data_IF_698320134092
#
_entry.id   IF_698320134092
#
_cell.length_a   1.000
_cell.length_b   1.000
_cell.length_c   1.000
_cell.angle_alpha   90.00
_cell.angle_beta   90.00
_cell.angle_gamma   90.00
#
_symmetry.space_group_name_H-M   'P 1'
#
loop_
_entity.id
_entity.type
_entity.pdbx_description
1 polymer ?
#
# COMPACT_ATOMS: atom_id res chain seq x y z
N UNK A 1 -3.68 -13.00 40.42
CA UNK A 1 -4.39 -13.37 39.15
C UNK A 1 -4.55 -12.20 38.36
N UNK A 2 -3.67 -12.11 37.43
CA UNK A 2 -3.60 -11.30 36.65
C UNK A 2 -4.77 -12.16 35.74
N UNK A 3 -6.09 -11.75 35.52
CA UNK A 3 -6.95 -11.78 33.75
C UNK A 3 -5.95 -11.58 32.24
N UNK A 4 -4.73 -12.22 32.16
CA UNK A 4 -4.67 -12.13 30.93
C UNK A 4 -6.14 -11.94 29.70
N UNK A 5 -6.11 -10.93 29.45
CA UNK A 5 -7.48 -10.72 28.42
C UNK A 5 -6.10 -10.49 26.94
N UNK A 6 -6.87 -11.79 26.09
CA UNK A 6 -6.14 -12.03 24.79
C UNK A 6 -6.83 -10.84 23.96
N UNK A 7 -6.09 -10.32 23.35
CA UNK A 7 -6.80 -9.17 22.68
C UNK A 7 -7.57 -9.14 21.71
N UNK A 8 -8.51 -8.61 21.68
CA UNK A 8 -9.81 -8.91 20.97
C UNK A 8 -9.74 -7.46 19.71
N UNK A 9 -10.29 -7.83 17.94
CA UNK A 9 -10.29 -6.43 16.99
C UNK A 9 -12.28 -6.28 17.67
N UNK A 10 -12.42 -5.54 18.22
CA UNK A 10 -13.50 -4.47 17.22
C UNK A 10 -13.69 -4.08 16.11
N UNK A 11 -14.49 -4.40 15.50
CA UNK A 11 -14.86 -4.21 14.05
C UNK A 11 -15.69 -3.20 14.07
N UNK A 12 -15.25 -1.86 13.59
CA UNK A 12 -16.04 -0.49 13.90
C UNK A 12 -17.22 -0.48 12.41
N UNK A 13 -16.69 -0.93 10.92
CA UNK A 13 -17.22 -0.72 9.98
C UNK A 13 -16.93 -1.86 9.31
N UNK A 14 -17.85 -2.12 8.32
CA UNK A 14 -17.51 -3.12 7.34
C UNK A 14 -18.39 -1.97 5.98
N UNK A 15 -17.47 -1.48 4.88
CA UNK A 15 -18.37 -0.84 3.96
C UNK A 15 -18.23 -1.51 2.40
N UNK A 16 -19.07 -2.11 2.21
CA UNK A 16 -19.24 -2.94 0.76
C UNK A 16 -18.73 -1.94 -0.44
N UNK A 17 -17.86 -2.15 -0.85
CA UNK A 17 -16.86 -1.83 -2.72
C UNK A 17 -17.59 -2.22 -3.78
N UNK A 18 -17.94 -0.95 -4.74
CA UNK A 18 -18.77 -1.62 -6.02
C UNK A 18 -17.94 -2.60 -6.17
N UNK A 19 -16.52 -2.40 -6.61
CA UNK A 19 -15.26 -3.61 -7.51
C UNK A 19 -14.52 -4.16 -5.95
N UNK A 20 -13.97 -5.15 -6.43
CA UNK A 20 -13.45 -5.68 -5.36
C UNK A 20 -12.24 -4.90 -4.79
N UNK A 21 -11.69 -5.07 -3.70
CA UNK A 21 -10.43 -3.70 -3.22
C UNK A 21 -9.69 -4.45 -2.93
N UNK A 22 -8.37 -4.33 -3.36
CA UNK A 22 -7.17 -4.69 -3.36
C UNK A 22 -5.58 -4.06 -2.75
N UNK A 23 -5.98 -2.78 -2.23
CA UNK A 23 -4.95 -2.13 -1.68
C UNK A 23 -5.97 -1.02 -0.72
N UNK A 24 -4.76 -0.97 0.30
CA UNK A 24 -5.52 0.61 1.09
C UNK A 24 -4.06 1.14 1.49
N UNK A 25 -4.08 2.78 1.59
CA UNK A 25 -2.95 3.28 2.07
C UNK A 25 -3.67 4.83 2.75
N UNK A 26 -3.57 4.87 3.86
CA UNK A 26 -3.69 6.08 4.49
C UNK A 26 -2.45 7.21 4.08
N UNK A 27 -2.83 8.52 3.86
CA UNK A 27 -2.22 9.55 4.01
C UNK A 27 -1.57 9.84 4.79
N UNK A 28 0.14 10.36 5.26
CA UNK A 28 0.80 9.99 6.42
C UNK A 28 1.23 11.74 6.69
N UNK A 29 0.52 12.49 5.56
CA UNK A 29 0.67 14.13 6.30
C UNK A 29 -0.87 14.93 6.89
N UNK A 30 -0.46 15.76 7.23
CA UNK A 30 -1.41 16.20 7.98
C UNK A 30 -2.33 16.88 7.16
N UNK A 31 -2.42 16.91 5.83
CA UNK A 31 -3.08 17.62 5.11
C UNK A 31 -3.88 17.10 4.49
N UNK A 32 -3.94 15.52 4.16
CA UNK A 32 -4.99 15.16 3.56
C UNK A 32 -6.42 14.50 4.74
N UNK A 33 -6.02 15.39 5.91
CA UNK A 33 -7.04 15.39 6.61
C UNK A 33 -7.20 16.39 7.60
N UNK A 34 -8.81 16.65 8.23
CA UNK A 34 -9.10 18.03 8.83
C UNK A 34 -9.38 17.14 10.28
N UNK A 35 -9.34 18.15 10.82
CA UNK A 35 -9.39 17.94 13.11
C UNK A 35 -9.95 16.49 12.88
N UNK A 36 -8.19 15.44 13.20
CA UNK A 36 -8.99 14.04 13.51
C UNK A 36 -9.35 12.89 12.36
N UNK A 37 -9.45 13.60 11.14
CA UNK A 37 -9.93 12.67 10.72
C UNK A 37 -8.57 12.18 9.09
N UNK A 38 -8.58 11.02 9.22
CA UNK A 38 -7.69 10.49 8.07
C UNK A 38 -8.10 10.03 6.61
N UNK A 39 -7.98 10.27 5.27
CA UNK A 39 -8.09 9.70 4.20
C UNK A 39 -6.89 8.55 3.67
N UNK A 40 -7.91 7.32 3.64
CA UNK A 40 -7.24 6.31 2.66
C UNK A 40 -7.67 6.60 1.46
N UNK A 41 -6.53 6.07 0.03
CA UNK A 41 -6.93 6.02 -1.02
C UNK A 41 -7.24 3.90 -0.72
N UNK A 42 -8.56 3.81 -1.37
CA UNK A 42 -8.71 2.52 -1.78
C UNK A 42 -8.57 1.93 -3.11
N UNK A 43 -7.82 1.16 -3.61
CA UNK A 43 -7.00 0.46 -4.77
C UNK A 43 -9.00 -0.60 -5.38
N UNK A 44 -9.57 -0.09 -6.11
CA UNK A 44 -10.95 -0.95 -6.40
C UNK A 44 -10.63 -1.74 -7.80
N UNK A 45 -11.08 -2.77 -8.57
CA UNK A 45 -11.16 -3.57 -9.51
C UNK A 45 -11.83 -4.43 -9.75
N UNK A 46 -12.36 -4.62 -10.89
CA UNK A 46 -13.52 -5.63 -11.29
C UNK A 46 -12.88 -6.26 -12.69
N UNK A 47 -13.10 -7.81 -12.60
CA UNK A 47 -12.36 -7.85 -14.21
C UNK A 47 -13.92 -9.38 -14.53
N UNK A 48 -14.00 -8.61 -15.94
CA UNK A 48 -15.27 -9.19 -16.54
C UNK A 48 -14.57 -10.48 -17.09
N UNK A 49 -14.82 -11.81 -17.26
CA UNK A 49 -13.59 -12.59 -17.57
C UNK A 49 -14.04 -12.96 -19.02
N UNK A 50 -15.42 -12.85 -19.39
CA UNK A 50 -16.25 -12.99 -20.75
C UNK A 50 -15.46 -11.93 -21.69
N UNK A 51 -15.15 -11.01 -21.27
CA UNK A 51 -15.08 -9.54 -22.18
C UNK A 51 -13.36 -9.11 -22.20
N UNK A 52 -12.84 -10.07 -21.44
CA UNK A 52 -11.39 -9.76 -21.05
C UNK A 52 -10.61 -8.33 -20.35
N UNK A 53 -12.34 -7.87 -19.94
CA UNK A 53 -12.09 -6.45 -19.28
C UNK A 53 -11.34 -6.48 -17.85
N UNK A 54 -10.64 -5.32 -18.03
CA UNK A 54 -10.05 -5.23 -16.53
C UNK A 54 -10.54 -4.01 -16.04
N UNK A 55 -11.45 -3.57 -15.04
CA UNK A 55 -11.94 -2.09 -14.72
C UNK A 55 -11.33 -1.85 -13.47
N UNK A 56 -10.69 -0.35 -13.36
CA UNK A 56 -10.28 0.01 -12.07
C UNK A 56 -10.80 1.29 -11.79
N UNK A 57 -10.64 1.55 -10.26
CA UNK A 57 -10.94 3.09 -9.58
C UNK A 57 -10.41 3.18 -8.38
N UNK A 58 -10.01 4.08 -7.78
CA UNK A 58 -9.44 4.60 -6.71
C UNK A 58 -10.23 5.21 -5.95
N UNK A 59 -10.74 4.62 -4.67
CA UNK A 59 -11.33 5.87 -3.68
C UNK A 59 -11.06 5.73 -2.97
N UNK A 60 -11.77 7.30 -2.30
CA UNK A 60 -11.19 8.08 -1.47
C UNK A 60 -12.23 7.82 0.00
N UNK A 61 -11.38 7.43 1.25
CA UNK A 61 -12.40 7.02 1.91
C UNK A 61 -11.97 7.56 3.61
N UNK A 62 -13.00 8.54 3.74
CA UNK A 62 -12.20 9.30 4.97
C UNK A 62 -12.87 8.37 6.61
N UNK A 63 -12.11 8.26 7.48
CA UNK A 63 -11.74 7.17 8.20
C UNK A 63 -11.51 8.59 10.05
N UNK A 64 -12.36 8.65 10.74
CA UNK A 64 -12.61 9.13 12.07
C UNK A 64 -12.87 8.62 13.05
N UNK A 65 -12.82 9.21 14.41
CA UNK A 65 -13.38 8.54 15.63
C UNK A 65 -14.37 8.98 15.39
N UNK A 66 -15.68 7.68 15.85
CA UNK A 66 -16.71 8.18 15.95
C UNK A 66 -17.26 9.32 17.41
N UNK A 67 -18.51 9.49 17.04
CA UNK A 67 -18.83 10.62 17.95
C UNK A 67 -18.97 9.68 19.25
N UNK A 68 -19.54 8.30 19.40
CA UNK A 68 -19.67 7.71 20.83
C UNK A 68 -18.62 7.90 21.24
N UNK A 69 -17.27 8.42 21.23
CA UNK A 69 -16.17 7.87 21.68
C UNK A 69 -15.60 6.30 21.26
N UNK A 70 -16.31 5.30 20.69
CA UNK A 70 -16.47 3.81 21.13
C UNK A 70 -15.65 3.32 20.21
N UNK A 71 -15.70 3.86 18.72
CA UNK A 71 -15.14 3.49 17.72
C UNK A 71 -14.67 4.30 16.68
N UNK A 72 -14.42 4.34 15.25
CA UNK A 72 -14.14 4.47 14.13
C UNK A 72 -15.14 4.52 13.32
N UNK A 73 -15.60 5.95 12.81
CA UNK A 73 -16.46 5.58 10.95
C UNK A 73 -15.32 5.70 10.20
N UNK A 74 -15.62 5.14 8.93
CA UNK A 74 -14.79 5.10 7.71
C UNK A 74 -16.36 5.14 6.88
N UNK A 75 -15.95 6.43 5.59
CA UNK A 75 -16.72 6.47 4.75
C UNK A 75 -16.57 7.06 3.65
N UNK A 76 -16.81 6.61 2.14
CA UNK A 76 -16.45 7.22 0.87
C UNK A 76 -16.69 8.72 0.86
N UNK A 77 -15.71 9.39 0.25
CA UNK A 77 -15.94 11.00 0.36
C UNK A 77 -15.27 11.09 -1.47
N UNK A 78 -15.12 10.35 -2.05
CA UNK A 78 -14.84 10.53 -3.50
C UNK A 78 -14.01 9.54 -3.90
N UNK A 79 -13.58 10.02 -4.93
CA UNK A 79 -12.63 8.77 -5.95
C UNK A 79 -12.12 9.15 -7.22
N UNK A 80 -11.74 8.27 -8.19
CA UNK A 80 -11.56 8.42 -9.74
C UNK A 80 -11.91 7.47 -10.49
N UNK A 81 -12.72 6.99 -11.14
CA UNK A 81 -12.75 5.86 -12.29
C UNK A 81 -14.35 5.12 -11.89
N UNK A 82 -15.34 5.48 -10.99
CA UNK A 82 -16.59 5.70 -11.14
C UNK A 82 -17.63 5.28 -12.05
N UNK A 83 -17.23 6.13 -12.48
CA UNK A 83 -18.05 6.47 -13.95
C UNK A 83 -17.62 5.81 -15.32
N UNK A 84 -17.88 5.47 -16.33
CA UNK A 84 -17.52 5.27 -17.51
C UNK A 84 -17.35 6.55 -18.07
N UNK A 85 -16.86 7.05 -18.17
CA UNK A 85 -16.18 8.61 -19.14
C UNK A 85 -15.93 7.43 -20.31
N UNK A 86 -16.30 8.58 -21.15
CA UNK A 86 -15.66 8.34 -22.52
C UNK A 86 -14.04 9.23 -22.63
N UNK A 87 -13.36 7.67 -22.79
CA UNK A 87 -12.45 8.22 -23.07
C UNK A 87 -10.85 7.76 -22.28
N UNK A 88 -11.19 7.41 -20.97
CA UNK A 88 -10.51 7.71 -19.66
C UNK A 88 -10.53 6.25 -18.98
N UNK A 89 -11.06 4.91 -19.74
CA UNK A 89 -11.10 4.22 -19.03
C UNK A 89 -9.70 3.67 -18.04
N UNK A 90 -9.89 3.56 -17.21
CA UNK A 90 -9.04 2.87 -15.61
C UNK A 90 -8.55 1.37 -15.78
N UNK A 91 -7.60 0.81 -15.81
CA UNK A 91 -7.38 -0.52 -15.96
C UNK A 91 -7.57 -1.00 -14.46
N UNK A 92 -8.03 -2.03 -14.11
CA UNK A 92 -7.46 -2.24 -12.82
C UNK A 92 -6.58 -2.05 -11.99
N UNK A 93 -6.70 -0.95 -11.06
CA UNK A 93 -5.86 -0.68 -10.03
C UNK A 93 -5.14 -1.71 -9.01
N UNK A 94 -3.82 -1.69 -8.93
CA UNK A 94 -3.34 -2.62 -8.49
C UNK A 94 -2.40 -1.80 -7.26
N UNK A 95 -1.99 -0.86 -6.92
CA UNK A 95 -1.08 0.04 -5.96
C UNK A 95 -1.89 1.53 -5.97
N UNK A 96 -1.95 2.48 -5.44
CA UNK A 96 -1.90 3.51 -4.94
C UNK A 96 -1.49 4.30 -3.79
N UNK A 97 -0.66 5.23 -3.83
CA UNK A 97 0.23 5.85 -3.22
C UNK A 97 0.22 7.39 -2.65
N UNK A 98 0.08 7.75 -1.48
CA UNK A 98 0.50 9.19 -0.99
C UNK A 98 1.65 9.70 -1.68
N UNK A 99 1.80 10.72 -2.49
CA UNK A 99 3.12 11.39 -2.43
C UNK A 99 3.68 12.07 -1.01
N UNK A 100 5.01 11.59 -0.97
CA UNK A 100 6.22 12.05 -0.02
C UNK A 100 6.60 12.94 0.24
N UNK A 101 6.19 14.12 -1.21
CA UNK A 101 6.74 15.22 -0.79
C UNK A 101 6.37 16.38 -0.01
N UNK A 102 7.06 17.13 1.16
CA UNK A 102 6.78 17.88 2.38
C UNK A 102 6.67 19.03 1.26
N UNK A 103 5.36 20.33 1.59
CA UNK A 103 5.34 21.33 1.69
C UNK A 103 4.96 21.87 0.19
N UNK A 104 4.17 20.94 -0.60
CA UNK A 104 3.29 21.32 -1.81
C UNK A 104 2.03 21.71 -1.36
N UNK A 105 1.72 22.20 -1.89
CA UNK A 105 0.65 23.51 -1.76
C UNK A 105 -0.88 22.63 -2.11
N UNK A 106 -0.84 21.38 -3.09
CA UNK A 106 -1.52 20.21 -3.10
C UNK A 106 -1.43 19.21 -2.68
N UNK A 107 -2.25 18.48 -1.70
CA UNK A 107 -2.36 17.10 -1.79
C UNK A 107 -1.94 16.47 -2.83
N UNK A 108 -1.00 15.12 -3.09
CA UNK A 108 -1.13 14.54 -4.13
C UNK A 108 -1.09 12.73 -4.21
N UNK A 109 -1.38 11.82 -4.98
CA UNK A 109 -1.49 11.10 -4.74
C UNK A 109 -1.19 10.00 -6.42
N UNK A 110 -0.64 8.62 -6.75
CA UNK A 110 -0.46 8.29 -7.53
C UNK A 110 -0.85 6.40 -7.50
N UNK A 111 -0.77 6.18 -8.88
CA UNK A 111 -1.96 4.70 -8.86
C UNK A 111 -1.23 4.18 -10.07
N UNK A 112 -1.01 2.82 -9.95
CA UNK A 112 -0.36 2.04 -11.03
C UNK A 112 -1.84 1.17 -11.23
N UNK A 113 -1.63 0.80 -12.69
CA UNK A 113 -3.12 0.05 -13.35
C UNK A 113 -2.36 -1.66 -14.29
N UNK A 114 -3.67 -2.31 -14.53
CA UNK A 114 -3.41 -3.54 -15.10
C UNK A 114 -3.33 -3.03 -17.07
N UNK A 115 -3.43 -1.42 -16.91
CA UNK A 115 -3.21 -1.31 -18.69
C UNK A 115 -1.88 -0.92 -18.98
N UNK A 116 -0.84 -0.85 -17.74
CA UNK A 116 0.25 -0.72 -17.69
C UNK A 116 0.32 0.75 -17.09
N UNK A 117 -0.05 1.71 -16.62
CA UNK A 117 -0.65 3.11 -16.69
C UNK A 117 -0.10 3.33 -15.53
N UNK A 118 0.95 4.19 -15.53
CA UNK A 118 1.26 5.39 -13.62
C UNK A 118 0.33 6.67 -13.92
N UNK A 119 -0.47 6.88 -13.21
CA UNK A 119 -1.42 8.32 -13.00
C UNK A 119 -1.26 8.84 -11.45
N UNK A 120 -0.80 10.45 -11.94
CA UNK A 120 -0.92 10.99 -10.93
C UNK A 120 -2.33 11.72 -10.94
N UNK A 121 -2.58 12.22 -9.09
CA UNK A 121 -3.75 12.68 -9.47
C UNK A 121 -3.57 14.06 -8.40
N UNK A 122 -3.58 15.15 -8.68
CA UNK A 122 -4.11 16.41 -7.44
C UNK A 122 -4.98 15.68 -6.65
N UNK A 123 -5.27 15.97 -4.96
CA UNK A 123 -6.16 15.52 -4.41
C UNK A 123 -6.36 16.46 -3.46
N UNK A 124 -8.16 16.98 -3.92
CA UNK A 124 -8.39 18.20 -2.80
C UNK A 124 -9.64 17.77 -1.68
N UNK A 125 -9.27 17.64 -0.59
CA UNK A 125 -10.05 17.15 0.18
C UNK A 125 -10.99 18.51 0.83
N UNK A 126 -12.23 18.80 1.20
CA UNK A 126 -12.94 19.76 1.35
C UNK A 126 -13.69 19.50 2.74
N UNK A 127 -13.98 20.46 3.98
CA UNK A 127 -14.90 20.01 4.38
C UNK A 127 -15.86 20.84 4.30
N UNK A 128 -17.43 20.51 4.40
CA UNK A 128 -18.42 21.24 3.84
C UNK A 128 -18.78 21.44 5.56
N UNK A 129 -19.26 22.52 5.99
CA UNK A 129 -19.61 23.15 6.61
C UNK A 129 -21.46 23.21 6.66
N UNK A 130 -22.15 21.73 6.06
CA UNK A 130 -23.41 21.51 5.87
C UNK A 130 -24.43 21.80 6.94
N UNK A 131 -25.34 22.17 7.34
CA UNK A 131 -26.30 22.09 7.88
C UNK A 131 -26.53 20.48 9.02
N UNK A 132 -26.12 19.56 8.63
CA UNK A 132 -26.10 18.02 9.18
C UNK A 132 -24.93 17.26 9.40
N UNK A 133 -24.34 18.45 10.26
CA UNK A 133 -22.56 17.83 10.39
C UNK A 133 -21.50 17.75 9.43
N UNK A 134 -20.02 18.41 10.11
CA UNK A 134 -19.13 18.47 8.89
C UNK A 134 -18.91 17.55 8.02
N UNK A 135 -19.16 17.40 6.54
CA UNK A 135 -19.00 16.41 5.50
C UNK A 135 -18.01 16.75 4.68
N UNK A 136 -16.58 15.94 4.97
CA UNK A 136 -15.50 15.80 4.22
C UNK A 136 -16.01 14.97 2.71
N UNK A 137 -15.54 15.55 1.60
CA UNK A 137 -15.18 15.20 0.54
C UNK A 137 -14.14 15.48 -0.23
N UNK A 138 -13.73 14.16 -1.25
CA UNK A 138 -12.08 14.58 -1.44
C UNK A 138 -12.76 14.43 -2.93
N UNK A 139 -11.84 15.22 -3.99
CA UNK A 139 -12.05 14.83 -5.25
C UNK A 139 -10.40 14.43 -5.55
N UNK A 140 -10.53 13.28 -6.79
CA UNK A 140 -8.79 13.14 -7.15
C UNK A 140 -9.10 13.45 -8.89
N UNK A 141 -8.52 14.59 -9.03
CA UNK A 141 -7.94 15.09 -10.61
C UNK A 141 -7.09 14.35 -11.27
N UNK A 142 -6.98 13.75 -12.31
CA UNK A 142 -5.77 13.34 -12.76
C UNK A 142 -4.96 14.59 -13.68
N UNK A 143 -3.60 14.58 -13.28
CA UNK A 143 -2.74 15.45 -13.52
C UNK A 143 -2.29 14.65 -14.83
N UNK A 144 -1.43 13.71 -14.81
CA UNK A 144 -0.52 13.15 -15.98
C UNK A 144 -0.76 11.80 -15.74
N UNK A 145 -0.96 10.68 -17.30
CA UNK A 145 -0.27 9.29 -17.24
C UNK A 145 0.26 9.20 -17.97
N UNK A 146 1.13 8.49 -17.55
CA UNK A 146 2.77 7.71 -18.51
C UNK A 146 2.44 6.63 -18.46
N UNK A 147 2.67 5.77 -19.48
CA UNK A 147 3.41 4.23 -20.07
C UNK A 147 4.02 3.73 -19.10
N UNK A 148 4.28 2.91 -18.16
CA UNK A 148 5.13 2.61 -17.46
C UNK A 148 5.05 1.17 -17.28
N UNK A 149 3.76 0.33 -17.69
CA UNK A 149 3.54 -1.24 -18.16
C UNK A 149 5.02 -2.00 -19.48
N UNK A 150 5.81 -3.00 -18.83
CA UNK A 150 6.53 -3.50 -19.77
C UNK A 150 6.11 -3.41 -21.36
N UNK A 151 6.75 -3.74 -22.09
CA UNK A 151 6.92 -3.75 -23.46
C UNK A 151 5.70 -4.39 -24.24
N UNK A 152 4.82 -3.52 -25.06
CA UNK A 152 3.78 -4.34 -25.34
C UNK A 152 2.58 -4.78 -24.35
N UNK A 153 1.68 -3.49 -23.87
CA UNK A 153 1.21 -3.31 -22.69
C UNK A 153 1.35 -4.05 -21.21
N UNK A 154 2.60 -4.48 -21.26
CA UNK A 154 2.61 -5.31 -19.34
C UNK A 154 1.67 -4.07 -18.81
N UNK A 155 1.39 -4.75 -17.85
CA UNK A 155 0.94 -4.15 -16.66
C UNK A 155 1.62 -3.30 -15.68
N UNK A 156 1.08 -2.55 -14.93
CA UNK A 156 2.11 -1.67 -13.98
C UNK A 156 1.45 -2.43 -12.76
N UNK A 157 2.42 -2.91 -11.98
CA UNK A 157 1.90 -3.59 -10.33
C UNK A 157 2.10 -3.34 -9.29
N UNK A 158 3.19 -2.34 -8.50
CA UNK A 158 3.55 -2.09 -7.69
C UNK A 158 4.15 -0.51 -7.66
N UNK A 159 4.14 0.33 -6.67
CA UNK A 159 4.51 1.59 -6.79
C UNK A 159 4.85 2.27 -5.58
N UNK A 160 6.13 3.24 -5.77
CA UNK A 160 6.95 3.68 -4.52
C UNK A 160 7.16 4.99 -4.78
N UNK A 161 6.91 6.18 -4.13
CA UNK A 161 6.85 7.47 -4.47
C UNK A 161 7.67 8.09 -3.35
N UNK A 162 8.66 8.29 -3.37
CA UNK A 162 9.58 9.37 -2.76
C UNK A 162 9.68 10.69 -2.59
N UNK A 163 9.82 11.01 -1.76
CA UNK A 163 9.90 12.62 -0.80
C UNK A 163 10.41 13.65 -2.37
N UNK A 164 11.42 13.16 -3.15
CA UNK A 164 12.07 14.22 -4.17
C UNK A 164 11.46 13.85 -5.56
N UNK A 165 10.32 12.73 -5.38
CA UNK A 165 9.11 12.94 -6.44
C UNK A 165 9.74 11.87 -7.49
N UNK A 166 10.90 10.97 -7.14
CA UNK A 166 10.93 10.07 -7.97
C UNK A 166 9.87 8.93 -7.46
N UNK A 167 9.75 8.24 -8.43
CA UNK A 167 8.40 7.23 -8.68
C UNK A 167 9.26 5.54 -9.09
N UNK A 168 8.95 4.60 -8.56
CA UNK A 168 9.47 3.41 -8.83
C UNK A 168 8.03 2.85 -8.98
N UNK A 169 7.88 2.39 -10.44
CA UNK A 169 7.08 1.20 -10.79
C UNK A 169 7.49 -0.02 -11.44
N UNK A 170 6.72 -1.19 -11.13
CA UNK A 170 7.13 -2.59 -11.61
C UNK A 170 5.97 -3.07 -12.38
N UNK A 171 6.71 -4.12 -13.35
CA UNK A 171 5.85 -4.18 -14.13
C UNK A 171 5.70 -5.95 -14.25
N UNK A 172 4.64 -6.43 -14.86
CA UNK A 172 4.36 -7.89 -14.85
C UNK A 172 5.22 -8.75 -15.59
N UNK A 173 5.84 -7.76 -16.61
CA UNK A 173 6.96 -8.54 -17.66
C UNK A 173 8.50 -9.04 -17.06
N UNK A 174 8.55 -8.58 -15.30
CA UNK A 174 9.76 -8.55 -14.89
C UNK A 174 10.59 -7.34 -14.91
N UNK A 175 9.95 -6.27 -15.67
CA UNK A 175 11.08 -4.72 -15.60
C UNK A 175 10.32 -4.07 -14.58
N UNK A 176 11.38 -3.19 -14.20
CA UNK A 176 10.96 -1.54 -13.47
C UNK A 176 11.09 -0.58 -14.21
N UNK A 177 10.64 0.60 -14.05
CA UNK A 177 11.18 2.24 -14.26
C UNK A 177 11.04 2.77 -13.68
N UNK A 178 12.21 3.73 -13.68
CA UNK A 178 12.19 4.72 -12.81
C UNK A 178 11.67 6.65 -13.60
N UNK A 179 10.47 6.55 -12.73
CA UNK A 179 9.64 7.88 -13.00
C UNK A 179 10.02 9.19 -12.43
N UNK A 180 10.18 10.51 -13.33
CA UNK A 180 10.86 11.80 -12.22
C UNK A 180 9.85 12.82 -12.23
N UNK A 181 8.76 13.64 -11.97
CA UNK A 181 8.20 14.66 -11.80
C UNK A 181 9.12 15.92 -11.81
N UNK A 182 8.71 16.70 -12.66
CA UNK A 182 9.33 18.32 -13.01
C UNK A 182 8.27 19.65 -12.78
N UNK A 183 7.30 19.44 -12.11
CA UNK A 183 6.58 20.41 -12.38
C UNK A 183 5.41 20.49 -13.29
N UNK A 184 5.92 20.25 -14.66
CA UNK A 184 5.11 20.28 -16.32
C UNK A 184 4.69 18.35 -16.41
N UNK A 185 5.29 17.75 -15.93
CA UNK A 185 5.09 16.07 -16.71
C UNK A 185 5.84 15.39 -15.62
N UNK A 186 5.29 14.28 -15.85
CA UNK A 186 6.16 13.06 -15.26
C UNK A 186 6.65 12.31 -16.57
N UNK A 187 7.78 12.24 -16.74
CA UNK A 187 8.50 11.35 -17.45
C UNK A 187 9.35 10.39 -17.05
N UNK A 188 9.49 9.22 -17.73
CA UNK A 188 10.22 7.55 -17.25
C UNK A 188 11.30 8.21 -17.77
N UNK A 189 12.63 8.09 -16.80
CA UNK A 189 13.98 8.67 -16.85
C UNK A 189 15.08 7.18 -17.02
N UNK A 190 14.30 6.26 -16.32
CA UNK A 190 15.18 4.67 -17.02
C UNK A 190 14.36 3.87 -16.43
N UNK A 191 14.59 2.74 -17.67
CA UNK A 191 13.89 1.49 -17.94
C UNK A 191 14.72 0.36 -17.54
N UNK A 192 14.46 -0.51 -16.39
CA UNK A 192 15.23 -1.74 -16.34
C UNK A 192 14.57 -3.34 -16.72
N UNK A 193 14.84 -3.39 -17.98
CA UNK A 193 14.27 -4.59 -18.67
C UNK A 193 14.96 -5.81 -17.82
N UNK A 194 14.22 -7.10 -18.09
CA UNK A 194 14.68 -8.33 -17.65
C UNK A 194 15.55 -8.38 -15.90
N UNK A 195 14.78 -7.02 -15.16
CA UNK A 195 15.02 -7.09 -13.90
C UNK A 195 15.00 -8.14 -13.29
N UNK A 196 13.99 -9.35 -13.72
CA UNK A 196 13.56 -10.38 -13.04
C UNK A 196 13.12 -11.68 -14.26
N UNK A 197 12.90 -12.54 -13.97
CA UNK A 197 12.45 -13.43 -14.88
C UNK A 197 11.16 -14.02 -15.29
N UNK A 198 10.31 -13.31 -13.95
CA UNK A 198 8.33 -13.50 -14.12
C UNK A 198 8.00 -11.91 -13.40
N UNK A 199 6.76 -12.35 -13.61
CA UNK A 199 6.62 -10.92 -12.85
C UNK A 199 6.49 -10.43 -11.63
N UNK A 200 7.08 -9.04 -11.56
CA UNK A 200 7.34 -8.44 -10.46
C UNK A 200 6.67 -8.07 -9.58
N UNK A 201 5.98 -8.25 -8.48
CA UNK A 201 4.75 -7.60 -7.41
C UNK A 201 6.13 -6.58 -6.46
N UNK A 202 6.76 -6.48 -6.71
CA UNK A 202 7.54 -5.67 -5.56
C UNK A 202 8.18 -4.47 -5.63
N UNK A 203 8.52 -3.55 -5.38
CA UNK A 203 9.30 -2.62 -5.67
C UNK A 203 9.12 -1.54 -4.32
N UNK A 204 10.40 -1.10 -3.64
CA UNK A 204 10.37 -0.05 -2.96
C UNK A 204 11.81 0.66 -2.94
N UNK A 205 12.16 2.33 -3.09
CA UNK A 205 12.62 3.16 -2.72
C UNK A 205 13.42 2.49 -1.05
N UNK A 206 15.24 2.70 -1.01
CA UNK A 206 15.23 2.73 0.21
C UNK A 206 15.35 4.07 1.15
N UNK A 207 14.79 3.95 2.39
CA UNK A 207 14.62 5.50 3.04
C UNK A 207 15.50 6.31 3.10
N UNK A 208 16.87 5.90 3.05
CA UNK A 208 18.15 6.44 3.39
C UNK A 208 19.08 6.75 2.47
N UNK A 209 19.09 5.84 1.24
CA UNK A 209 19.98 6.38 0.20
C UNK A 209 18.87 6.74 -1.39
N UNK A 210 19.39 7.66 -1.68
CA UNK A 210 18.25 7.78 -2.81
C UNK A 210 18.50 7.38 -4.31
N UNK A 211 19.75 6.28 -4.16
CA UNK A 211 20.49 5.51 -5.27
C UNK A 211 19.99 3.79 -4.72
N UNK A 212 19.22 3.59 -4.09
CA UNK A 212 18.64 2.14 -3.78
C UNK A 212 17.58 1.69 -4.08
N UNK A 213 17.40 0.61 -4.54
CA UNK A 213 16.23 0.58 -4.99
C UNK A 213 16.00 -1.33 -4.26
N UNK A 214 15.24 -1.92 -3.85
CA UNK A 214 14.38 -3.32 -3.81
C UNK A 214 13.35 -3.26 -4.67
N UNK A 215 13.31 -4.99 -5.02
CA UNK A 215 12.60 -5.76 -5.56
C UNK A 215 12.21 -6.91 -5.53
N UNK A 216 11.01 -7.60 -5.90
CA UNK A 216 10.56 -9.07 -5.21
C UNK A 216 9.63 -9.33 -7.11
N UNK A 217 10.15 -10.48 -7.24
CA UNK A 217 8.89 -11.20 -7.93
C UNK A 217 8.43 -12.40 -8.02
N UNK A 218 8.08 -13.25 -9.05
CA UNK A 218 7.56 -14.32 -8.65
C UNK A 218 8.65 -15.46 -8.93
N UNK A 219 9.58 -15.28 -9.21
CA UNK A 219 11.09 -15.38 -9.88
C UNK A 219 11.70 -16.43 -8.43
N UNK A 220 10.90 -15.70 -7.06
CA UNK A 220 11.44 -15.91 -6.02
C UNK A 220 12.56 -15.21 -5.19
N UNK A 221 12.81 -14.41 -6.55
CA UNK A 221 14.01 -13.55 -5.55
C UNK A 221 13.94 -12.43 -5.19
N UNK A 222 14.66 -11.97 -4.25
CA UNK A 222 14.37 -10.70 -3.43
C UNK A 222 15.67 -9.96 -4.31
N UNK A 223 16.11 -8.84 -4.62
CA UNK A 223 17.01 -7.77 -5.65
C UNK A 223 17.19 -6.56 -5.12
N UNK A 224 18.65 -6.37 -5.06
CA UNK A 224 18.79 -4.82 -4.43
C UNK A 224 19.64 -3.73 -5.81
N UNK A 225 19.39 -2.78 -6.28
CA UNK A 225 19.44 -2.15 -7.22
C UNK A 225 20.56 -0.74 -6.39
N UNK A 226 21.46 -0.45 -7.92
CA UNK A 226 21.80 0.62 -7.20
C UNK A 226 21.74 1.66 -8.79
N UNK A 227 20.51 2.91 -8.64
CA UNK A 227 20.06 3.57 -9.67
C UNK A 227 21.08 4.11 -10.47
N UNK A 228 22.31 4.23 -9.91
CA UNK A 228 23.30 4.87 -10.67
C UNK A 228 23.93 3.88 -11.63
N UNK A 229 23.75 2.62 -11.67
CA UNK A 229 23.70 1.91 -12.47
C UNK A 229 23.30 0.64 -12.34
N UNK A 230 21.90 0.80 -13.33
CA UNK A 230 20.82 -0.51 -13.02
C UNK A 230 20.83 -1.37 -14.22
N UNK A 231 22.37 -1.37 -14.53
CA UNK A 231 22.57 -2.84 -15.80
C UNK A 231 22.52 -3.53 -15.30
N UNK A 232 22.85 -4.16 -13.74
CA UNK A 232 22.69 -5.76 -13.02
C UNK A 232 21.95 -5.27 -11.59
N UNK A 233 21.42 -6.14 -10.98
CA UNK A 233 21.61 -5.75 -9.35
C UNK A 233 22.69 -6.13 -8.84
N UNK A 234 23.12 -5.28 -7.81
CA UNK A 234 23.99 -5.37 -6.85
C UNK A 234 23.72 -6.58 -5.83
N UNK A 235 22.85 -6.69 -5.20
CA UNK A 235 22.70 -8.02 -4.98
C UNK A 235 21.47 -9.59 -5.54
N UNK A 236 21.97 -10.39 -5.80
CA UNK A 236 20.35 -10.86 -5.70
C UNK A 236 20.47 -12.54 -4.54
N UNK A 237 19.37 -12.35 -4.05
CA UNK A 237 18.91 -13.63 -2.89
C UNK A 237 17.58 -14.53 -3.33
N UNK A 238 18.05 -15.67 -4.00
CA UNK A 238 17.07 -16.67 -4.93
C UNK A 238 16.52 -17.87 -3.89
N UNK A 239 17.92 -18.09 -2.23
CA UNK A 239 17.88 -18.68 -1.69
C UNK A 239 17.11 -18.98 -0.36
N UNK A 240 16.17 -18.09 -0.35
CA UNK A 240 15.26 -17.74 0.98
C UNK A 240 14.20 -17.94 0.75
N UNK A 241 13.46 -17.04 0.04
CA UNK A 241 12.07 -17.41 -0.32
C UNK A 241 11.87 -18.34 -1.15
N UNK A 242 11.00 -19.28 -0.60
CA UNK A 242 10.41 -20.31 -1.16
C UNK A 242 8.89 -19.73 -2.32
N UNK A 243 8.62 -18.97 -2.69
CA UNK A 243 7.87 -18.34 -3.26
C UNK A 243 7.74 -17.20 -3.82
N UNK A 244 6.71 -16.66 -4.64
CA UNK A 244 7.06 -15.21 -5.35
C UNK A 244 7.04 -14.32 -3.76
N UNK A 245 8.17 -13.21 -4.15
CA UNK A 245 8.07 -11.69 -3.20
C UNK A 245 7.13 -11.01 -3.49
N UNK A 246 6.04 -10.57 -3.13
CA UNK A 246 4.74 -9.94 -3.11
C UNK A 246 5.32 -8.65 -2.71
N UNK A 247 5.62 -8.20 -1.28
CA UNK A 247 5.81 -7.05 -1.48
C UNK A 247 7.27 -6.56 -0.50
N UNK A 248 7.93 -5.65 -0.63
CA UNK A 248 8.83 -5.18 -0.26
C UNK A 248 8.47 -3.69 0.95
N UNK A 249 8.93 -3.69 2.40
CA UNK A 249 8.72 -2.60 2.79
C UNK A 249 9.80 -2.17 3.89
N UNK A 250 10.44 -1.07 3.42
CA UNK A 250 11.62 -0.81 4.09
C UNK A 250 10.76 0.17 5.89
N UNK A 251 11.52 -0.44 6.69
CA UNK A 251 11.04 0.45 8.09
C UNK A 251 11.43 1.51 8.29
N UNK A 252 10.63 2.84 8.88
CA UNK A 252 10.31 3.77 8.97
C UNK A 252 10.93 4.90 9.64
N UNK A 253 12.30 3.90 10.84
CA UNK A 253 12.41 4.11 11.73
C UNK A 253 13.84 3.51 12.00
N UNK A 254 14.02 2.56 11.52
CA UNK A 254 15.44 1.88 10.89
C UNK A 254 15.87 1.78 9.86
N UNK A 255 16.70 2.91 9.20
CA UNK A 255 17.35 2.76 7.95
C UNK A 255 18.02 1.54 7.43
N UNK A 256 18.60 0.32 8.02
CA UNK A 256 19.15 -0.83 7.77
C UNK A 256 18.24 -2.12 7.68
N UNK A 257 16.76 -1.32 8.23
CA UNK A 257 15.51 -2.68 8.35
C UNK A 257 14.58 -2.59 7.16
N UNK A 258 14.55 -4.00 6.76
CA UNK A 258 13.56 -3.76 5.60
C UNK A 258 12.45 -5.36 6.01
N UNK A 259 11.25 -5.26 5.90
CA UNK A 259 10.40 -6.22 5.78
C UNK A 259 10.03 -6.98 4.20
N UNK A 260 10.16 -8.27 4.27
CA UNK A 260 9.38 -9.02 2.63
C UNK A 260 8.27 -9.65 2.83
N UNK A 261 7.46 -9.78 2.44
CA UNK A 261 6.03 -11.06 2.17
C UNK A 261 6.26 -11.87 0.88
N UNK A 262 5.86 -13.07 1.35
CA UNK A 262 5.82 -14.04 0.02
C UNK A 262 4.75 -15.11 0.03
N UNK A 263 4.68 -15.02 -1.08
CA UNK A 263 3.41 -16.39 -1.04
C UNK A 263 3.58 -17.91 -0.20
N UNK A 264 5.26 -17.74 0.27
CA UNK A 264 5.59 -18.80 0.86
C UNK A 264 5.01 -19.19 2.30
N UNK A 265 3.63 -17.91 3.02
CA UNK A 265 3.64 -17.98 3.75
C UNK A 265 4.42 -17.21 4.52
N UNK A 266 5.63 -16.44 4.49
CA UNK A 266 6.38 -16.01 5.61
C UNK A 266 6.47 -14.74 5.41
N UNK A 267 6.35 -13.78 6.03
CA UNK A 267 7.20 -12.45 6.51
C UNK A 267 8.15 -12.34 6.92
N UNK A 268 9.58 -11.60 6.61
CA UNK A 268 10.92 -11.57 7.13
C UNK A 268 11.35 -10.45 7.06
N UNK A 269 12.12 -9.84 7.88
CA UNK A 269 12.95 -8.84 8.49
C UNK A 269 14.38 -9.08 8.04
N UNK A 270 15.00 -7.83 7.39
CA UNK A 270 15.78 -8.18 6.99
C UNK A 270 17.13 -7.16 7.72
N UNK A 271 18.49 -6.69 7.28
CA UNK A 271 19.21 -6.22 7.84
C UNK A 271 20.28 -6.04 6.32
N UNK A 272 19.81 -5.13 5.58
CA UNK A 272 20.43 -4.52 4.21
C UNK A 272 21.99 -4.16 4.22
N UNK A 273 22.83 -4.16 5.38
CA UNK A 273 23.77 -4.40 5.51
C UNK A 273 24.63 -5.80 5.49
N UNK A 274 23.45 -6.97 5.74
CA UNK A 274 23.69 -8.35 5.25
C UNK A 274 22.80 -9.29 4.94
N UNK A 275 22.30 -9.00 3.61
CA UNK A 275 21.22 -9.67 2.71
C UNK A 275 21.34 -11.36 2.54
N UNK A 276 22.07 -12.09 3.21
CA UNK A 276 22.43 -13.19 3.08
C UNK A 276 21.14 -14.57 3.73
N UNK A 277 20.97 -13.46 5.39
CA UNK A 277 19.48 -14.48 5.48
C UNK A 277 18.64 -13.42 6.16
N UNK A 278 17.32 -13.96 6.60
CA UNK A 278 16.64 -12.70 7.41
C UNK A 278 17.48 -12.57 8.55
N UNK A 279 16.91 -11.52 9.65
CA UNK A 279 17.15 -11.23 10.79
C UNK A 279 16.10 -12.26 11.58
N UNK A 280 14.69 -12.40 11.11
CA UNK A 280 13.83 -12.71 11.40
C UNK A 280 13.13 -13.38 10.65
N UNK A 281 12.21 -14.41 10.45
CA UNK A 281 10.91 -14.78 9.68
C UNK A 281 10.31 -15.38 10.45
N UNK A 282 9.07 -15.43 10.14
CA UNK A 282 7.62 -15.31 10.70
C UNK A 282 6.68 -16.49 9.77
N UNK A 283 5.77 -17.39 10.15
CA UNK A 283 4.88 -17.90 9.08
C UNK A 283 3.31 -17.09 9.57
N UNK A 284 2.96 -16.90 8.62
CA UNK A 284 1.67 -16.27 9.13
C UNK A 284 0.38 -16.88 8.77
N UNK A 285 0.69 -18.19 8.49
CA UNK A 285 -0.47 -19.19 7.98
C UNK A 285 -1.18 -19.05 6.54
N UNK A 286 -0.47 -18.00 5.89
CA UNK A 286 -0.88 -17.74 4.50
C UNK A 286 -0.11 -16.99 3.58
N UNK A 287 -0.27 -16.82 2.31
CA UNK A 287 0.71 -16.36 1.31
C UNK A 287 0.90 -14.59 1.57
N UNK A 288 1.06 -14.12 1.77
CA UNK A 288 1.55 -12.80 2.31
C UNK A 288 1.49 -11.51 0.99
N UNK A 289 0.71 -10.63 0.91
CA UNK A 289 0.41 -9.89 -0.34
C UNK A 289 0.87 -8.18 -0.41
N UNK A 290 0.79 -7.69 1.44
CA UNK A 290 1.39 -6.26 1.58
C UNK A 290 1.78 -6.68 3.11
N UNK A 291 2.52 -5.71 3.27
CA UNK A 291 3.46 -5.78 4.66
C UNK A 291 3.35 -3.95 4.89
N UNK A 292 2.86 -3.15 6.18
CA UNK A 292 2.76 -1.81 6.35
C UNK A 292 3.13 -2.36 7.88
N UNK A 293 4.31 -1.08 7.76
CA UNK A 293 4.36 -0.78 9.22
C UNK A 293 3.58 0.39 10.11
N UNK A 294 3.66 -0.16 11.34
CA UNK A 294 3.12 0.75 11.82
C UNK A 294 3.43 2.15 11.83
N UNK A 295 2.96 3.60 11.91
CA UNK A 295 3.91 4.64 11.83
C UNK A 295 4.81 5.75 12.85
N UNK A 296 4.59 4.64 13.77
CA UNK A 296 4.90 5.00 15.56
C UNK A 296 5.81 3.49 15.98
N UNK A 297 5.76 3.01 16.28
CA UNK A 297 5.38 1.20 16.90
C UNK A 297 6.53 0.57 15.66
N UNK A 298 7.78 0.16 16.34
CA UNK A 298 8.16 -1.41 15.19
C UNK A 298 7.05 -2.41 15.66
N UNK A 299 6.02 -2.21 14.47
CA UNK A 299 5.09 -3.21 14.63
C UNK A 299 4.47 -3.36 13.06
N UNK A 300 4.10 -4.10 12.58
CA UNK A 300 3.80 -4.68 11.13
C UNK A 300 2.69 -5.10 10.88
N UNK A 301 1.54 -4.89 10.21
CA UNK A 301 0.56 -5.31 9.69
C UNK A 301 1.01 -5.90 8.41
N UNK A 302 0.84 -7.52 8.38
CA UNK A 302 0.64 -8.07 7.07
C UNK A 302 -1.23 -8.33 6.90
N UNK A 303 -1.07 -8.20 5.26
CA UNK A 303 -2.09 -8.68 4.57
C UNK A 303 -2.53 -10.07 3.87
N UNK A 304 -2.66 -11.30 4.40
CA UNK A 304 -2.25 -12.87 4.31
C UNK A 304 -3.31 -13.55 3.67
N UNK A 305 -3.34 -14.29 2.44
CA UNK A 305 -4.25 -15.00 1.46
C UNK A 305 -4.38 -16.21 3.03
N UNK A 306 -5.55 -16.41 3.27
CA UNK A 306 -5.96 -17.36 3.98
C UNK A 306 -5.59 -17.01 5.70
N UNK A 307 -4.71 -16.66 6.06
CA UNK A 307 -3.93 -16.17 7.35
C UNK A 307 -4.91 -14.73 7.55
N UNK A 308 -5.58 -14.11 7.15
CA UNK A 308 -6.07 -12.70 7.71
C UNK A 308 -5.32 -11.64 7.51
N UNK A 309 -5.65 -10.93 8.21
CA UNK A 309 -4.61 -9.38 8.91
C UNK A 309 -3.61 -9.87 10.09
N UNK A 310 -2.75 -10.27 9.89
CA UNK A 310 -1.97 -10.57 11.00
C UNK A 310 -0.71 -9.39 11.47
N UNK A 311 -0.74 -8.67 12.73
CA UNK A 311 0.04 -7.78 13.49
C UNK A 311 1.31 -8.97 14.14
N UNK A 312 2.37 -8.10 14.13
CA UNK A 312 3.27 -8.60 14.30
C UNK A 312 3.90 -7.36 15.09
N UNK A 313 4.42 -7.85 16.50
CA UNK A 313 5.57 -6.89 17.09
C UNK A 313 7.42 -7.36 16.57
N UNK A 314 7.80 -6.26 15.87
CA UNK A 314 9.17 -6.49 15.30
C UNK A 314 10.31 -5.69 16.08
N UNK A 315 10.25 -5.65 17.37
CA UNK A 315 10.74 -4.61 17.77
C UNK A 315 12.32 -5.81 18.46
N UNK A 316 13.42 -4.56 18.34
CA UNK A 316 14.76 -5.44 18.65
C UNK A 316 14.74 -6.40 17.22
N UNK A 317 14.38 -6.08 15.83
CA UNK A 317 14.46 -7.07 15.33
C UNK A 317 13.93 -8.95 15.16
N UNK A 318 13.08 -8.84 15.83
CA UNK A 318 12.71 -9.81 16.27
C UNK A 318 11.04 -9.89 15.54
N UNK A 319 10.38 -11.12 14.51
CA UNK A 319 9.05 -10.88 14.43
C UNK A 319 8.27 -11.94 15.42
N UNK A 320 7.08 -11.28 16.08
CA UNK A 320 6.16 -12.04 16.73
C UNK A 320 5.07 -11.87 16.77
N UNK A 321 4.03 -12.57 16.06
CA UNK A 321 3.06 -12.27 16.17
C UNK A 321 2.09 -11.83 17.23
N UNK A 322 1.21 -11.13 17.05
CA UNK A 322 0.75 -10.11 18.48
C UNK A 322 -1.17 -10.64 18.39
N UNK A 323 -1.31 -10.97 17.24
CA UNK A 323 -2.92 -10.88 16.63
C UNK A 323 -2.56 -11.12 15.44
N UNK A 324 -4.08 -12.07 15.14
CA UNK A 324 -4.71 -11.84 13.76
C UNK A 324 -6.08 -11.88 13.42
N UNK A 325 -6.31 -11.16 12.81
CA UNK A 325 -8.22 -10.47 12.56
C UNK A 325 -8.34 -11.55 11.42
N UNK A 326 -9.33 -12.28 11.61
CA UNK A 326 -9.86 -13.28 10.58
C UNK A 326 -11.35 -13.14 9.89
N UNK A 327 -11.97 -12.17 10.12
CA UNK A 327 -13.44 -11.81 9.62
C UNK A 327 -13.33 -11.58 8.63
N UNK A 328 -12.35 -11.83 7.61
CA UNK A 328 -12.49 -11.85 5.83
C UNK A 328 -13.12 -13.18 5.62
N UNK A 329 -13.92 -13.25 4.68
CA UNK A 329 -14.08 -14.81 4.07
C UNK A 329 -13.69 -15.50 2.83
N UNK A 330 -12.52 -14.70 2.65
CA UNK A 330 -11.44 -14.45 1.51
C UNK A 330 -9.88 -13.61 1.44
N UNK A 331 -9.24 -13.75 0.45
CA UNK A 331 -7.86 -13.16 1.09
C UNK A 331 -7.87 -11.72 1.24
N UNK A 332 -7.27 -11.44 2.28
CA UNK A 332 -6.80 -9.68 2.53
C UNK A 332 -5.99 -10.03 1.74
N UNK A 333 -5.88 -8.33 0.68
CA UNK A 333 -5.06 -8.21 0.10
C UNK A 333 -4.18 -6.74 0.40
N UNK A 334 -4.81 -5.81 1.28
CA UNK A 334 -4.47 -4.52 1.59
C UNK A 334 -5.07 -4.70 2.73
N UNK A 335 -3.88 -3.78 3.79
CA UNK A 335 -4.22 -3.55 5.20
C UNK A 335 -2.72 -2.38 5.71
N UNK A 336 -3.71 -1.16 6.21
CA UNK A 336 -2.92 -0.36 6.32
C UNK A 336 -3.08 0.85 7.48
N UNK A 337 -2.27 1.10 8.55
CA UNK A 337 -2.39 1.64 9.77
C UNK A 337 -3.00 3.40 9.30
N UNK A 338 -3.91 3.64 10.01
CA UNK A 338 -4.50 4.98 10.56
C UNK A 338 -4.48 5.56 12.25
N UNK A 339 -3.96 6.45 12.80
CA UNK A 339 -3.14 6.89 13.83
C UNK A 339 -4.24 8.13 13.88
N UNK A 340 -5.57 8.06 15.16
CA UNK A 340 -6.32 8.88 14.84
C UNK A 340 -6.10 9.89 15.95
N UNK A 341 -5.91 11.27 15.83
CA UNK A 341 -6.23 11.61 17.14
C UNK A 341 -6.87 12.94 16.76
N UNK A 342 -8.31 13.28 17.78
CA UNK A 342 -9.45 14.24 17.61
C UNK A 342 -8.94 15.05 18.72
N UNK A 343 -8.06 15.02 19.22
CA UNK A 343 -7.91 15.75 20.67
C UNK A 343 -6.13 15.70 20.99
N UNK A 344 -5.60 16.88 21.30
CA UNK A 344 -4.37 17.06 21.71
C UNK A 344 -4.49 16.21 22.98
N UNK A 345 -5.22 16.29 24.33
CA UNK A 345 -5.24 15.73 25.46
C UNK A 345 -5.72 14.56 25.37
N UNK A 346 -5.90 13.97 24.76
CA UNK A 346 -7.29 12.20 24.33
C UNK A 346 -5.70 11.40 23.84
N UNK A 347 -5.87 10.29 23.89
CA UNK A 347 -4.59 9.05 23.66
C UNK A 347 -5.37 9.16 22.15
N UNK A 348 -4.31 9.46 21.17
CA UNK A 348 -4.25 8.96 20.06
C UNK A 348 -4.79 7.10 19.87
N UNK A 349 -5.53 6.86 18.90
CA UNK A 349 -6.52 5.46 18.39
C UNK A 349 -5.35 4.88 17.00
N UNK A 350 -4.85 3.69 17.47
CA UNK A 350 -4.31 3.08 16.05
C UNK A 350 -5.68 2.25 15.36
N UNK A 351 -5.84 2.29 14.60
CA UNK A 351 -6.71 1.47 13.70
C UNK A 351 -6.20 1.09 11.93
N UNK A 352 -6.77 -0.04 12.26
CA UNK A 352 -6.62 -0.67 10.99
C UNK A 352 -7.67 -0.49 9.86
N UNK A 353 -7.39 -0.35 8.49
CA UNK A 353 -7.78 -0.61 7.70
C UNK A 353 -7.88 -1.94 7.04
N UNK A 354 -8.79 -3.34 6.51
CA UNK A 354 -7.92 -4.32 5.54
C UNK A 354 -9.46 -4.36 4.68
N UNK A 355 -8.24 -4.57 3.23
CA UNK A 355 -9.84 -5.15 2.40
C UNK A 355 -9.58 -6.25 1.62
N UNK A 356 -10.67 -6.67 1.07
CA UNK A 356 -10.50 -7.74 0.62
C UNK A 356 -10.91 -7.85 -0.98
N UNK A 357 -10.30 -8.46 -2.45
CA UNK A 357 -10.93 -8.43 -3.53
C UNK A 357 -12.43 -8.99 -3.61
N UNK A 358 -12.44 -10.69 -2.99
CA UNK A 358 -13.28 -11.04 -3.24
C UNK A 358 -14.46 -11.06 -2.55
N UNK A 359 -14.22 -10.45 -1.34
CA UNK A 359 -15.39 -10.31 -0.21
C UNK A 359 -16.09 -8.62 -0.78
N UNK A 360 -15.55 -8.10 -1.46
CA UNK A 360 -15.53 -6.88 -1.97
C UNK A 360 -16.23 -5.84 -1.02
N UNK A 361 -14.92 -5.43 0.05
CA UNK A 361 -15.51 -4.76 1.47
C UNK A 361 -13.75 -4.67 1.61
N UNK A 362 -14.01 -3.39 2.34
CA UNK A 362 -13.37 -2.54 3.43
C UNK A 362 -13.39 -2.45 4.49
N UNK A 363 -12.51 -3.10 5.77
CA UNK A 363 -12.95 -3.13 7.16
C UNK A 363 -12.10 -2.49 7.93
N UNK A 364 -12.91 -1.25 8.58
CA UNK A 364 -12.17 -0.67 9.62
C UNK A 364 -11.96 -1.17 11.47
N UNK A 365 -11.00 -1.41 11.69
CA UNK A 365 -11.48 -2.05 13.19
C UNK A 365 -10.12 -1.60 14.18
N UNK A 366 -10.25 -2.10 15.65
CA UNK A 366 -8.93 -1.36 16.12
C UNK A 366 -9.15 -2.20 17.12
N UNK A 367 -7.60 -2.74 18.19
CA UNK A 367 -7.54 -3.22 18.91
C UNK A 367 -8.08 -3.22 20.18
N UNK A 368 -8.92 -4.01 21.03
CA UNK A 368 -9.60 -3.35 22.41
C UNK A 368 -9.46 -4.57 23.88
#
# INVERSE_FOLDING_TARGET
MGIETTPRARTTRTLRTRRGACGVEFARSSRAGADGTSVALVCEYEHEAAEGTRAGAVGAYACARSEDGHGVDMRRVGGVGDEPSNGDAIGAVFEARWSARVGEETSRCAFVDASGFLTTCDVDVVEDEGADAPAIAATLEVKYKVQCGGGGLGMATCLDWRSDGAMLTSASDGSFRVSREDGARVEVVDVVEGAHDLEMWAIAFDIARNDVAYTGADDCAFKVWDLRDASRARLTNRKTHGAGVTCVSPSPRDENIIATGSYDDHVRLWDVRSLKNPVSELNVGGGVWRCRWHPTRDALACAAMGGGAVLCDATGGALVQTFAYDEHESIVYGADWARLSDDPDRESVDVLVTCSFYDKCVRCWSLV
#
